data_IF_957068352266
#
_entry.id   IF_957068352266
#
_cell.length_a   1.000
_cell.length_b   1.000
_cell.length_c   1.000
_cell.angle_alpha   90.00
_cell.angle_beta   90.00
_cell.angle_gamma   90.00
#
_symmetry.space_group_name_H-M   'P 1'
#
loop_
_entity.id
_entity.type
_entity.pdbx_description
1 polymer ?
#
# COMPACT_ATOMS: atom_id res chain seq x y z
N UNK A 1 -12.44 24.32 -9.74
CA UNK A 1 -11.14 24.78 -9.75
C UNK A 1 -10.74 25.16 -10.81
N UNK A 2 -10.13 26.26 -11.46
CA UNK A 2 -10.05 27.04 -12.50
C UNK A 2 -8.77 25.93 -13.02
N UNK A 3 -8.59 25.67 -14.30
CA UNK A 3 -7.54 24.53 -15.31
C UNK A 3 -6.24 25.35 -14.81
N UNK A 4 -5.88 26.87 -14.31
CA UNK A 4 -5.02 27.14 -13.79
C UNK A 4 -4.42 26.60 -12.28
N UNK A 5 -5.44 25.83 -11.40
CA UNK A 5 -4.69 25.83 -10.20
C UNK A 5 -4.70 24.15 -10.15
N UNK A 6 -5.25 23.25 -11.24
CA UNK A 6 -5.06 21.96 -11.50
C UNK A 6 -3.97 21.80 -12.05
N UNK A 7 -3.24 22.48 -12.56
CA UNK A 7 -1.72 22.59 -13.42
C UNK A 7 -1.16 22.78 -12.77
N UNK A 8 -1.29 23.98 -11.36
CA UNK A 8 -0.20 24.19 -9.77
C UNK A 8 -0.21 23.21 -9.04
N UNK A 9 -1.52 22.59 -9.42
CA UNK A 9 -1.21 21.10 -8.08
C UNK A 9 -1.10 19.84 -8.62
N UNK A 10 -0.56 19.67 -9.89
CA UNK A 10 -0.06 18.59 -11.21
C UNK A 10 1.87 18.83 -10.65
N UNK A 11 2.15 20.33 -11.38
CA UNK A 11 3.45 20.67 -11.22
C UNK A 11 3.86 20.07 -9.44
N UNK A 12 3.48 20.29 -8.46
CA UNK A 12 3.02 20.45 -6.96
C UNK A 12 3.23 18.92 -6.86
N UNK A 13 2.52 18.16 -7.36
CA UNK A 13 2.62 16.72 -6.78
C UNK A 13 3.86 15.82 -7.90
N UNK A 14 4.60 16.77 -8.81
CA UNK A 14 5.36 16.26 -9.46
C UNK A 14 6.70 16.60 -8.87
N UNK A 15 6.94 17.44 -8.33
CA UNK A 15 7.90 18.20 -7.30
C UNK A 15 8.07 17.13 -5.55
N UNK A 16 6.69 16.64 -5.45
CA UNK A 16 6.72 16.06 -3.73
C UNK A 16 7.31 14.80 -4.64
N UNK A 17 6.83 14.22 -5.94
CA UNK A 17 6.88 12.52 -6.06
C UNK A 17 8.57 12.46 -6.33
N UNK A 18 9.55 13.21 -6.74
CA UNK A 18 10.81 13.79 -7.33
C UNK A 18 11.34 13.38 -5.41
N UNK A 19 10.79 14.13 -4.88
CA UNK A 19 10.92 14.32 -3.15
C UNK A 19 11.33 13.05 -2.43
N UNK A 20 9.93 11.80 -2.56
CA UNK A 20 9.79 11.20 -2.54
C UNK A 20 10.53 9.98 -2.79
N UNK A 21 11.02 10.10 -4.08
CA UNK A 21 11.85 8.90 -4.79
C UNK A 21 13.28 9.24 -4.30
N UNK A 22 13.77 10.65 -4.38
CA UNK A 22 15.03 10.93 -3.86
C UNK A 22 15.31 10.25 -2.53
N UNK A 23 14.11 10.69 -1.47
CA UNK A 23 14.40 10.24 -0.08
C UNK A 23 14.37 8.40 -0.22
N UNK A 24 14.27 7.77 -1.06
CA UNK A 24 14.05 6.62 -0.82
C UNK A 24 15.75 5.65 -1.49
N UNK A 25 16.03 6.78 -2.66
CA UNK A 25 17.25 6.36 -2.62
C UNK A 25 18.45 6.48 -1.81
N UNK A 26 18.35 8.01 -1.73
CA UNK A 26 18.82 7.98 -0.37
C UNK A 26 18.95 7.09 0.58
N UNK A 27 17.91 6.76 1.14
CA UNK A 27 18.06 5.91 2.41
C UNK A 27 19.15 4.85 1.86
N UNK A 28 18.10 4.37 0.93
CA UNK A 28 18.83 3.04 0.31
C UNK A 28 20.68 3.27 0.24
N UNK A 29 21.13 4.21 -0.20
CA UNK A 29 22.66 4.49 -0.28
C UNK A 29 23.53 4.19 1.17
N UNK A 30 22.65 4.91 2.03
CA UNK A 30 23.01 5.00 3.49
C UNK A 30 22.94 3.36 4.35
N UNK A 31 22.23 2.71 3.89
CA UNK A 31 21.78 1.21 4.71
C UNK A 31 23.02 0.52 4.41
N UNK A 32 23.39 0.27 5.64
CA UNK A 32 24.74 -1.15 5.85
C UNK A 32 24.56 -2.17 4.94
N UNK A 33 24.11 -2.14 3.75
CA UNK A 33 23.60 -3.81 2.98
C UNK A 33 24.87 -4.70 3.48
N UNK A 34 24.84 -5.80 3.93
CA UNK A 34 25.58 -6.79 3.98
C UNK A 34 25.16 -7.97 3.02
N UNK A 35 25.99 -8.59 2.21
CA UNK A 35 25.97 -9.97 1.27
C UNK A 35 25.57 -10.75 1.50
N UNK A 36 25.63 -11.14 2.61
CA UNK A 36 25.32 -12.55 3.87
C UNK A 36 24.09 -12.48 3.79
N UNK A 37 23.24 -11.44 4.08
CA UNK A 37 22.34 -10.67 4.63
C UNK A 37 21.08 -10.68 3.89
N UNK A 38 21.40 -10.96 2.96
CA UNK A 38 21.25 -9.47 1.36
C UNK A 38 19.74 -9.55 1.59
N UNK A 39 18.78 -10.49 2.00
CA UNK A 39 17.62 -10.72 1.97
C UNK A 39 16.93 -10.20 2.79
N UNK A 40 17.27 -9.45 3.81
CA UNK A 40 16.54 -8.33 4.55
C UNK A 40 16.86 -6.93 4.22
N UNK A 41 17.90 -6.75 3.54
CA UNK A 41 18.18 -5.20 2.45
C UNK A 41 17.18 -5.27 1.20
N UNK A 42 17.21 -6.80 0.44
CA UNK A 42 15.90 -6.31 -0.21
C UNK A 42 14.02 -6.28 -0.25
N UNK A 43 13.98 -6.85 0.70
CA UNK A 43 13.08 -7.14 2.01
C UNK A 43 12.28 -5.46 2.58
N UNK A 44 13.93 -4.78 2.74
CA UNK A 44 13.26 -3.09 3.36
C UNK A 44 13.33 -2.33 2.71
N UNK A 45 14.13 -2.64 0.94
CA UNK A 45 14.58 -1.87 0.06
C UNK A 45 12.95 -1.90 -0.84
N UNK A 46 12.62 -3.15 -0.93
CA UNK A 46 11.36 -3.58 -1.42
C UNK A 46 9.90 -2.94 -1.47
N UNK A 47 9.94 -2.78 0.35
CA UNK A 47 8.55 -2.23 0.88
C UNK A 47 8.91 -0.91 0.66
N UNK A 48 10.12 -0.33 1.11
CA UNK A 48 9.92 1.33 1.11
C UNK A 48 10.01 1.86 -0.62
N UNK A 49 10.57 0.92 -1.54
CA UNK A 49 9.97 1.23 -2.72
C UNK A 49 8.76 1.34 -3.14
N UNK A 50 8.03 -0.18 -2.68
CA UNK A 50 6.83 -0.07 -2.98
C UNK A 50 5.87 1.32 -2.21
N UNK A 51 6.32 1.64 -1.44
CA UNK A 51 5.67 2.50 -0.08
C UNK A 51 5.36 3.90 -1.34
N UNK A 52 6.37 4.22 -1.63
CA UNK A 52 7.00 5.66 -2.63
C UNK A 52 5.68 5.50 -4.09
N UNK A 53 5.64 4.04 -4.27
CA UNK A 53 5.11 4.15 -5.69
C UNK A 53 3.87 3.90 -5.15
N UNK A 54 3.20 3.82 -4.17
CA UNK A 54 1.84 3.65 -3.73
C UNK A 54 1.50 5.29 -3.77
N UNK A 55 2.24 5.94 -2.42
CA UNK A 55 2.35 7.38 -2.52
C UNK A 55 2.30 8.29 -3.71
N UNK A 56 3.31 7.97 -4.79
CA UNK A 56 3.64 8.85 -6.08
C UNK A 56 2.16 8.62 -7.21
N UNK A 57 1.92 7.40 -7.09
CA UNK A 57 1.24 7.39 -8.36
C UNK A 57 -0.67 7.31 -7.74
N UNK A 58 -0.96 7.41 -6.06
CA UNK A 58 -2.09 8.47 -5.94
C UNK A 58 -1.56 9.72 -6.02
N UNK A 59 -0.28 10.93 -5.78
CA UNK A 59 -0.68 11.82 -6.42
C UNK A 59 -0.41 12.19 -7.36
N UNK A 60 -0.06 11.54 -8.09
CA UNK A 60 -0.02 12.16 -10.24
C UNK A 60 -1.79 11.08 -10.48
N UNK A 61 -2.81 10.71 -9.62
CA UNK A 61 -3.75 10.43 -10.10
C UNK A 61 -5.00 11.59 -9.54
N UNK A 62 -5.36 12.42 -9.75
CA UNK A 62 -6.20 13.36 -8.77
C UNK A 62 -7.64 12.70 -8.96
N UNK A 63 -7.93 12.21 -10.26
CA UNK A 63 -8.78 11.47 -10.23
C UNK A 63 -9.44 10.14 -9.55
N UNK A 64 -8.39 9.52 -8.67
CA UNK A 64 -8.17 8.59 -7.41
C UNK A 64 -8.58 9.20 -6.03
N UNK A 65 -8.44 10.64 -5.95
CA UNK A 65 -8.24 10.95 -4.59
C UNK A 65 -10.19 11.12 -4.25
N UNK A 66 -10.53 9.97 -3.95
CA UNK A 66 -12.21 9.78 -4.12
C UNK A 66 -12.05 8.90 -2.94
N UNK A 67 -13.09 8.64 -2.60
CA UNK A 67 -13.81 7.65 -1.30
C UNK A 67 -13.59 6.06 -2.06
N UNK A 68 -14.04 6.05 -3.04
CA UNK A 68 -13.94 4.34 -3.83
C UNK A 68 -12.26 3.97 -3.53
N UNK A 69 -11.36 5.06 -4.73
CA UNK A 69 -10.25 4.47 -4.91
C UNK A 69 -9.31 4.72 -3.43
N UNK A 70 -8.55 5.76 -3.30
CA UNK A 70 -7.69 6.70 -2.00
C UNK A 70 -8.07 5.10 -1.08
N UNK A 71 -9.32 5.32 -0.48
CA UNK A 71 -8.54 4.01 1.15
C UNK A 71 -7.89 2.56 0.54
N UNK A 72 -8.34 1.96 -0.78
CA UNK A 72 -7.54 0.70 -1.25
C UNK A 72 -6.44 1.18 -0.95
N UNK A 73 -5.38 2.06 -2.13
CA UNK A 73 -4.28 3.02 -2.01
C UNK A 73 -3.83 3.01 -0.56
N UNK A 74 -4.30 3.26 0.20
CA UNK A 74 -4.22 3.65 1.68
C UNK A 74 -3.97 2.60 2.50
N UNK A 75 -5.07 1.69 2.78
CA UNK A 75 -5.08 -0.16 3.16
C UNK A 75 -4.08 -0.25 3.13
N UNK A 76 -3.48 -0.58 1.32
CA UNK A 76 -2.15 -1.13 1.18
C UNK A 76 -0.73 -0.67 1.86
N UNK A 77 -0.77 1.01 1.98
CA UNK A 77 0.22 1.63 2.99
C UNK A 77 0.45 1.00 4.06
N UNK A 78 -0.57 1.28 4.36
CA UNK A 78 -1.10 1.05 6.37
C UNK A 78 -0.64 -0.50 6.39
N UNK A 79 -1.31 -1.71 5.68
CA UNK A 79 -0.43 -3.12 5.81
C UNK A 79 1.42 -3.32 6.36
N UNK A 80 1.60 -2.17 4.90
CA UNK A 80 3.00 -2.15 4.49
C UNK A 80 3.69 -1.20 5.98
N UNK A 81 3.42 -0.23 6.68
CA UNK A 81 3.60 -0.03 7.59
C UNK A 81 3.84 -0.71 8.54
N UNK A 82 3.02 -1.27 9.44
CA UNK A 82 2.83 -2.51 10.24
C UNK A 82 3.59 -3.46 9.61
N UNK A 83 3.43 -3.93 8.38
CA UNK A 83 4.59 -4.91 8.54
C UNK A 83 6.05 -4.63 8.45
N UNK A 84 6.30 -3.57 7.85
CA UNK A 84 7.77 -3.31 7.60
C UNK A 84 8.35 -2.93 9.19
N UNK A 85 7.38 -2.42 9.97
CA UNK A 85 7.47 -2.29 11.81
C UNK A 85 8.08 -3.45 12.18
N UNK A 86 7.22 -4.36 11.94
CA UNK A 86 7.53 -5.73 12.53
C UNK A 86 8.59 -6.65 11.55
N UNK A 87 8.59 -6.66 10.64
CA UNK A 87 10.00 -6.90 9.87
C UNK A 87 11.28 -6.16 10.92
N UNK A 88 11.09 -5.11 10.81
CA UNK A 88 12.26 -4.00 11.50
C UNK A 88 12.55 -4.36 13.09
N UNK A 89 11.91 -5.32 13.82
CA UNK A 89 11.90 -5.30 15.27
C UNK A 89 13.12 -7.06 15.18
N UNK A 90 13.02 -8.00 14.15
CA UNK A 90 13.55 -8.72 14.30
C UNK A 90 14.18 -9.10 12.70
N UNK A 91 14.67 -8.66 12.24
CA UNK A 91 15.63 -9.07 10.49
C UNK A 91 15.76 -9.57 10.02
N UNK A 92 16.69 -10.15 10.85
CA UNK A 92 16.63 -11.72 10.79
C UNK A 92 16.38 -12.99 10.37
N UNK A 93 15.14 -13.00 11.18
CA UNK A 93 14.40 -13.81 11.32
C UNK A 93 12.73 -13.95 10.18
N UNK A 94 12.55 -12.25 10.31
CA UNK A 94 11.11 -12.04 9.46
C UNK A 94 11.44 -11.59 8.86
N UNK A 95 12.48 -11.18 7.63
CA UNK A 95 12.72 -10.86 6.24
C UNK A 95 12.73 -12.23 5.42
N UNK A 96 13.70 -13.41 6.02
CA UNK A 96 13.38 -14.55 5.64
C UNK A 96 12.01 -15.48 5.55
N UNK A 97 11.02 -15.19 6.70
CA UNK A 97 9.95 -15.27 6.38
C UNK A 97 8.63 -15.05 5.56
N UNK A 98 9.17 -13.81 5.64
CA UNK A 98 8.17 -13.03 4.60
C UNK A 98 8.36 -13.35 3.34
N UNK A 99 9.39 -13.43 2.69
CA UNK A 99 10.20 -13.61 1.61
C UNK A 99 9.20 -15.33 1.24
N UNK A 100 9.42 -16.39 2.19
CA UNK A 100 9.01 -17.72 2.16
C UNK A 100 7.87 -18.07 2.02
N UNK A 101 6.44 -17.15 2.94
CA UNK A 101 5.82 -16.93 2.60
C UNK A 101 5.15 -16.62 1.21
N UNK A 102 5.72 -15.57 0.97
CA UNK A 102 5.26 -14.98 -0.68
C UNK A 102 5.65 -15.76 -1.57
N UNK A 103 6.19 -16.32 -1.80
CA UNK A 103 7.09 -18.30 -2.50
C UNK A 103 6.45 -19.11 -2.29
N UNK A 104 5.38 -19.54 -1.19
CA UNK A 104 4.81 -20.22 -0.72
C UNK A 104 3.46 -20.17 -1.27
N UNK A 105 2.86 -18.94 -0.98
CA UNK A 105 1.81 -18.32 -2.10
C UNK A 105 1.74 -18.30 -3.09
N UNK A 106 2.82 -18.20 -3.98
CA UNK A 106 2.55 -18.26 -5.11
C UNK A 106 3.28 -19.29 -5.94
N UNK A 107 3.59 -20.74 -5.06
CA UNK A 107 3.00 -22.09 -5.47
C UNK A 107 2.42 -23.17 -5.27
N UNK A 108 1.20 -22.30 -4.44
CA UNK A 108 0.28 -22.81 -4.58
C UNK A 108 -0.67 -22.74 -5.24
N UNK A 109 -0.83 -21.30 -5.68
CA UNK A 109 -1.58 -20.95 -7.03
C UNK A 109 -0.82 -21.52 -8.55
N UNK A 110 0.26 -21.95 -7.98
CA UNK A 110 0.86 -22.77 -9.69
C UNK A 110 0.01 -24.16 -9.75
N UNK A 111 0.12 -24.65 -8.51
CA UNK A 111 -0.55 -26.02 -8.43
C UNK A 111 -2.09 -26.13 -8.78
N UNK A 112 -2.68 -24.62 -8.00
CA UNK A 112 -4.30 -24.48 -9.14
C UNK A 112 -4.40 -24.58 -9.96
N UNK A 113 -3.57 -23.84 -10.91
CA UNK A 113 -3.13 -23.64 -12.24
C UNK A 113 -2.80 -25.14 -12.82
N UNK A 114 -1.99 -25.58 -12.26
CA UNK A 114 -1.71 -27.26 -12.79
C UNK A 114 -2.78 -27.82 -12.84
N UNK A 115 -3.78 -27.77 -11.49
CA UNK A 115 -4.85 -29.07 -11.46
C UNK A 115 -6.51 -27.98 -12.47
N UNK A 116 -5.91 -26.91 -12.47
CA UNK A 116 -6.71 -26.45 -13.74
C UNK A 116 -6.81 -27.27 -15.25
N UNK A 117 -5.42 -27.36 -15.81
CA UNK A 117 -4.86 -27.57 -16.53
C UNK A 117 -5.20 -29.27 -16.74
N UNK A 118 -4.49 -29.69 -16.23
CA UNK A 118 -5.33 -31.43 -16.25
C UNK A 118 -6.78 -31.50 -16.44
N UNK A 119 -7.75 -31.06 -15.66
CA UNK A 119 -8.98 -31.04 -15.79
C UNK A 119 -9.47 -30.42 -17.08
N UNK A 120 -9.05 -29.63 -17.82
CA UNK A 120 -9.42 -28.66 -18.43
C UNK A 120 -8.12 -28.08 -19.34
N UNK A 121 -7.71 -28.70 -20.41
CA UNK A 121 -6.63 -28.09 -21.16
C UNK A 121 -6.61 -26.64 -21.84
N UNK A 122 -5.60 -25.66 -21.18
CA UNK A 122 -5.79 -24.05 -21.44
C UNK A 122 -4.57 -24.08 -22.62
N UNK A 123 -4.20 -23.60 -23.36
CA UNK A 123 -2.99 -22.95 -23.79
C UNK A 123 -2.64 -21.33 -22.73
N UNK A 124 -3.14 -21.01 -22.27
CA UNK A 124 -3.10 -19.58 -21.79
C UNK A 124 -2.97 -20.07 -20.09
N UNK A 125 -3.55 -21.34 -19.74
CA UNK A 125 -2.93 -21.76 -18.43
C UNK A 125 -1.75 -22.35 -18.62
N UNK A 126 -1.28 -23.03 -19.38
CA UNK A 126 0.10 -23.72 -19.64
C UNK A 126 1.08 -22.55 -19.52
N UNK A 127 0.45 -21.41 -20.81
CA UNK A 127 1.40 -20.21 -20.53
C UNK A 127 1.84 -19.91 -19.16
N UNK A 128 0.43 -19.60 -18.31
CA UNK A 128 1.12 -19.15 -17.01
C UNK A 128 1.31 -19.91 -16.12
N UNK A 129 1.71 -21.34 -16.25
CA UNK A 129 1.95 -22.43 -15.43
C UNK A 129 3.57 -22.42 -15.50
N UNK A 130 3.98 -21.98 -16.93
CA UNK A 130 5.58 -22.08 -17.36
C UNK A 130 6.32 -20.84 -16.62
N UNK A 131 4.94 -19.50 -16.92
CA UNK A 131 5.91 -18.52 -16.73
C UNK A 131 5.96 -18.47 -14.78
N UNK A 132 5.26 -18.87 -13.99
CA UNK A 132 5.76 -18.65 -12.57
C UNK A 132 6.13 -19.85 -12.49
N UNK A 133 6.09 -20.84 -13.04
CA UNK A 133 7.50 -21.90 -12.92
C UNK A 133 9.31 -21.69 -12.85
N UNK A 134 8.98 -20.43 -14.32
CA UNK A 134 10.39 -20.01 -14.63
C UNK A 134 10.91 -19.00 -13.12
N UNK A 135 9.94 -17.99 -12.87
CA UNK A 135 10.27 -17.03 -11.88
C UNK A 135 10.44 -17.82 -10.68
N UNK A 136 9.51 -18.87 -10.05
CA UNK A 136 10.30 -19.52 -8.88
C UNK A 136 11.07 -20.21 -8.87
N UNK A 137 11.78 -20.16 -9.93
CA UNK A 137 13.26 -21.12 -10.30
C UNK A 137 14.40 -20.11 -10.08
N UNK A 138 13.91 -18.85 -10.27
CA UNK A 138 15.04 -17.68 -10.04
C UNK A 138 14.87 -17.16 -8.72
N UNK A 139 13.82 -17.37 -8.31
CA UNK A 139 13.83 -17.14 -6.57
C UNK A 139 14.66 -18.09 -5.46
N UNK A 140 13.90 -19.38 -5.61
CA UNK A 140 14.41 -20.64 -4.83
C UNK A 140 14.41 -21.71 -5.23
N UNK A 141 14.96 -22.93 -4.83
CA UNK A 141 14.67 -24.39 -5.59
C UNK A 141 13.50 -24.78 -4.73
N UNK A 142 12.69 -25.40 -6.27
CA UNK A 142 11.16 -25.44 -5.67
C UNK A 142 11.17 -26.29 -4.73
N UNK A 143 11.54 -27.65 -4.59
CA UNK A 143 11.61 -28.51 -3.23
C UNK A 143 11.96 -27.66 -1.69
N UNK A 144 12.47 -26.72 -1.73
CA UNK A 144 12.83 -25.64 -0.81
C UNK A 144 11.92 -24.89 -0.39
N UNK A 145 10.65 -24.62 -1.35
CA UNK A 145 9.25 -24.15 -0.97
C UNK A 145 8.62 -24.89 -0.40
N UNK A 146 8.04 -24.05 0.84
CA UNK A 146 7.13 -25.30 1.60
C UNK A 146 5.28 -24.26 1.45
N UNK A 147 4.26 -24.86 1.21
CA UNK A 147 3.57 -24.13 0.84
C UNK A 147 2.04 -24.51 1.84
N UNK A 148 2.59 -23.46 2.82
CA UNK A 148 1.00 -22.69 4.09
C UNK A 148 -0.03 -22.53 3.16
N UNK A 149 -1.24 -23.35 3.51
CA UNK A 149 -2.66 -23.27 2.95
C UNK A 149 -3.24 -22.71 3.97
N UNK A 150 -2.65 -21.88 5.34
CA UNK A 150 -2.87 -21.01 5.97
C UNK A 150 -3.01 -20.02 5.56
N UNK A 151 -3.27 -18.99 6.69
CA UNK A 151 -3.17 -17.62 6.53
C UNK A 151 -1.46 -17.55 7.26
N UNK A 152 -0.91 -15.92 6.63
CA UNK A 152 -0.28 -16.25 7.21
C UNK A 152 0.52 -16.60 8.40
N UNK A 153 -0.10 -16.71 9.43
CA UNK A 153 -0.49 -17.12 10.64
C UNK A 153 -0.12 -18.83 10.90
N UNK A 154 0.36 -19.64 10.55
CA UNK A 154 1.27 -19.87 11.60
C UNK A 154 1.35 -18.82 12.79
N UNK A 155 2.00 -17.97 12.07
CA UNK A 155 2.53 -16.29 12.74
C UNK A 155 1.15 -15.36 13.30
N UNK A 156 1.64 -14.20 13.35
CA UNK A 156 1.16 -13.02 14.21
C UNK A 156 -0.01 -12.49 12.72
N UNK A 157 -1.15 -11.81 13.55
CA UNK A 157 -2.56 -11.27 12.03
C UNK A 157 -1.16 -9.37 11.86
N UNK A 158 -2.25 -8.89 11.05
CA UNK A 158 -1.69 -7.67 10.92
C UNK A 158 -2.40 -6.79 12.40
N UNK A 159 -3.25 -7.56 12.81
CA UNK A 159 -3.68 -7.15 14.14
C UNK A 159 -2.19 -6.92 15.12
N UNK A 160 -2.16 -8.27 15.58
CA UNK A 160 -0.68 -8.95 16.25
C UNK A 160 0.25 -7.94 15.90
N UNK A 161 0.34 -8.10 14.64
CA UNK A 161 1.88 -7.40 14.53
C UNK A 161 1.46 -5.85 14.93
N UNK A 162 0.61 -5.08 14.69
CA UNK A 162 0.31 -3.60 15.17
C UNK A 162 0.41 -3.58 16.30
N UNK A 163 -0.12 -4.55 17.08
CA UNK A 163 -0.17 -4.49 18.53
C UNK A 163 1.20 -4.51 19.44
N UNK A 164 2.06 -5.71 19.02
CA UNK A 164 3.44 -5.37 18.99
C UNK A 164 4.55 -4.51 18.56
N UNK A 165 4.10 -3.81 17.69
CA UNK A 165 4.95 -2.43 17.14
C UNK A 165 4.31 -1.09 18.15
N UNK A 166 3.85 -1.49 18.85
CA UNK A 166 2.63 -0.10 19.30
C UNK A 166 1.79 0.82 18.09
N UNK A 167 1.46 0.22 17.45
CA UNK A 167 0.48 0.75 16.36
C UNK A 167 -0.94 0.12 16.10
N UNK A 168 -1.35 -0.28 17.24
CA UNK A 168 -2.42 -0.36 17.12
C UNK A 168 -3.70 0.90 17.17
N UNK A 169 -3.32 2.31 16.98
CA UNK A 169 -4.25 3.18 17.01
C UNK A 169 -4.20 3.74 15.47
N UNK A 170 -3.31 3.11 14.72
CA UNK A 170 -2.82 3.31 13.50
C UNK A 170 -3.64 1.43 13.33
N UNK A 171 -3.83 0.92 13.08
CA UNK A 171 -4.74 -0.63 12.81
C UNK A 171 -6.35 -0.31 13.32
N UNK A 172 -6.46 0.63 14.17
CA UNK A 172 -7.95 0.44 14.44
C UNK A 172 -8.92 1.76 13.96
N UNK A 173 -8.06 2.78 13.63
CA UNK A 173 -8.79 3.87 13.53
C UNK A 173 -8.14 4.81 11.97
N UNK A 174 -7.23 3.80 11.24
CA UNK A 174 -7.38 3.84 9.71
C UNK A 174 -7.39 2.18 9.11
N UNK A 175 -6.62 1.08 9.13
CA UNK A 175 -6.38 0.45 8.89
C UNK A 175 -8.03 -0.66 8.47
N UNK A 176 -8.76 -0.53 9.50
CA UNK A 176 -9.88 -1.04 9.94
C UNK A 176 -11.15 -0.15 9.45
N UNK A 177 -11.00 1.06 9.56
CA UNK A 177 -12.34 1.96 8.54
C UNK A 177 -11.74 1.73 6.84
N UNK A 178 -10.83 1.88 6.20
CA UNK A 178 -10.27 1.46 5.26
C UNK A 178 -10.71 0.12 4.52
N UNK A 179 -10.60 -1.22 5.21
CA UNK A 179 -10.85 -2.56 5.22
C UNK A 179 -12.03 -2.69 4.67
N UNK A 180 -13.36 -1.61 5.08
CA UNK A 180 -14.66 -1.65 4.73
C UNK A 180 -14.66 -1.53 3.35
N UNK A 181 -14.31 -0.53 2.90
CA UNK A 181 -14.00 -0.48 1.31
C UNK A 181 -13.47 -1.65 0.58
N UNK A 182 -12.23 -2.39 1.01
CA UNK A 182 -11.99 -3.62 0.39
C UNK A 182 -12.94 -4.99 0.26
N UNK A 183 -13.60 -4.85 1.71
CA UNK A 183 -14.62 -6.02 1.76
C UNK A 183 -16.05 -5.75 1.25
N UNK A 184 -16.45 -4.56 0.85
CA UNK A 184 -17.57 -3.67 0.40
C UNK A 184 -18.68 -4.26 1.28
N UNK A 185 -17.60 -3.63 2.64
CA UNK A 185 -19.52 -3.52 3.50
C UNK A 185 -20.35 -2.72 3.80
N UNK A 186 -21.16 -2.56 4.44
CA UNK A 186 -22.78 -1.99 4.73
C UNK A 186 -22.29 -0.42 4.21
N UNK A 187 -21.53 -0.02 5.69
CA UNK A 187 -21.22 1.31 5.69
C UNK A 187 -20.51 2.13 5.06
N UNK A 188 -19.64 1.56 3.40
CA UNK A 188 -19.16 1.96 2.01
C UNK A 188 -20.39 2.18 1.86
N UNK A 189 -20.49 1.24 0.99
CA UNK A 189 -21.90 0.81 -0.15
C UNK A 189 -22.84 1.71 0.14
N UNK A 190 -23.54 1.86 1.57
CA UNK A 190 -24.76 3.13 1.85
C UNK A 190 -24.29 4.36 2.24
N UNK A 191 -23.35 4.86 1.92
CA UNK A 191 -22.46 6.29 2.07
C UNK A 191 -22.39 6.68 0.41
N UNK A 192 -21.87 5.67 -0.39
CA UNK A 192 -21.38 5.95 -1.52
C UNK A 192 -22.37 5.60 -2.65
N UNK A 193 -22.90 4.18 -2.70
CA UNK A 193 -23.81 3.58 -4.11
C UNK A 193 -25.40 3.23 -3.59
N UNK A 194 -25.46 4.13 -2.70
CA UNK A 194 -27.01 3.78 -2.48
C UNK A 194 -27.59 5.61 -1.68
N UNK A 195 -28.59 5.49 -2.53
CA UNK A 195 -29.91 7.31 -2.10
C UNK A 195 -30.62 6.67 -1.48
N UNK A 196 -31.47 7.68 -0.25
CA UNK A 196 -32.78 7.22 -0.29
C UNK A 196 -33.88 7.42 -1.35
N UNK A 197 -34.44 6.24 -1.59
CA UNK A 197 -36.21 7.04 -2.50
C UNK A 197 -37.02 7.90 -2.16
N UNK A 198 -37.16 8.48 -2.87
CA UNK A 198 -38.05 9.93 -2.72
C UNK A 198 -39.47 9.61 -2.98
N UNK A 199 -39.85 8.54 -3.16
CA UNK A 199 -41.24 8.40 -3.13
C UNK A 199 -41.73 7.51 -1.94
N UNK A 200 -42.51 8.08 -1.21
CA UNK A 200 -43.19 7.66 0.25
C UNK A 200 -43.88 6.72 0.46
N UNK A 201 -44.05 5.98 -0.59
CA UNK A 201 -44.86 4.93 -0.27
C UNK A 201 -44.03 3.20 -0.76
N UNK A 202 -42.47 3.61 -0.82
CA UNK A 202 -41.58 2.79 -0.56
C UNK A 202 -40.83 3.07 0.64
N UNK A 203 -41.45 3.60 1.38
CA UNK A 203 -41.32 3.72 3.09
C UNK A 203 -39.53 4.41 3.15
N UNK A 204 -39.12 4.61 1.97
CA UNK A 204 -37.75 5.55 2.04
C UNK A 204 -36.37 4.22 1.96
N UNK A 205 -36.87 3.55 1.55
CA UNK A 205 -35.86 2.65 1.17
C UNK A 205 -34.20 3.09 0.94
N UNK A 206 -33.51 2.52 0.57
CA UNK A 206 -31.88 2.99 -0.26
C UNK A 206 -32.63 2.14 -1.47
N UNK A 207 -31.77 3.25 -2.58
CA UNK A 207 -31.81 2.65 -4.32
C UNK A 207 -30.47 2.95 -4.54
N UNK A 208 -29.88 1.90 -5.45
CA UNK A 208 -28.68 2.18 -6.50
C UNK A 208 -28.32 3.52 -6.80
N UNK A 209 -27.33 4.12 -6.64
CA UNK A 209 -26.78 5.42 -7.39
C UNK A 209 -25.06 5.32 -7.79
N UNK A 210 -25.13 5.72 -9.00
CA UNK A 210 -23.70 5.62 -9.29
C UNK A 210 -23.30 7.28 -9.41
N UNK A 211 -22.98 7.52 -8.14
CA UNK A 211 -22.73 8.80 -7.55
C UNK A 211 -21.22 9.06 -7.81
N UNK A 212 -20.74 10.56 -8.39
CA UNK A 212 -19.93 11.23 -8.92
C UNK A 212 -19.16 11.61 -7.23
N UNK A 213 -17.97 11.24 -6.96
CA UNK A 213 -17.90 11.82 -5.82
C UNK A 213 -17.04 12.45 -5.75
N UNK A 214 -16.79 13.65 -4.94
CA UNK A 214 -16.08 14.80 -4.98
C UNK A 214 -14.21 14.09 -4.67
N UNK A 215 -13.60 14.86 -4.92
CA UNK A 215 -12.09 14.87 -4.52
C UNK A 215 -11.43 15.29 -3.43
N UNK A 216 -11.03 15.02 -2.75
CA UNK A 216 -10.57 14.95 -1.56
C UNK A 216 -8.89 14.84 -1.38
N UNK A 217 -7.96 15.94 -1.65
CA UNK A 217 -6.62 16.19 -1.51
C UNK A 217 -5.97 15.76 0.43
N UNK A 218 -7.08 15.66 1.55
CA UNK A 218 -6.73 14.55 2.74
C UNK A 218 -6.05 13.11 2.44
N UNK A 219 -6.37 12.72 1.20
CA UNK A 219 -6.08 10.96 0.97
C UNK A 219 -4.57 11.20 0.25
N UNK A 220 -4.50 12.76 -0.38
CA UNK A 220 -2.55 12.23 -0.78
C UNK A 220 -1.91 13.36 0.82
N UNK A 221 -2.35 14.10 1.52
CA UNK A 221 -2.07 13.92 2.86
C UNK A 221 -1.46 12.79 3.63
N UNK A 222 -2.98 11.96 3.68
CA UNK A 222 -2.68 10.69 4.35
C UNK A 222 -1.26 9.61 3.99
N UNK A 223 -1.39 9.65 2.60
CA UNK A 223 -0.27 8.57 1.99
C UNK A 223 1.17 9.78 2.28
N UNK A 224 1.15 10.79 2.47
CA UNK A 224 2.51 11.04 2.56
C UNK A 224 3.12 11.17 4.13
N UNK A 225 1.99 11.10 5.15
CA UNK A 225 1.81 10.31 6.40
C UNK A 225 2.66 8.89 6.47
N UNK A 226 1.72 8.18 5.66
CA UNK A 226 2.38 6.60 5.83
C UNK A 226 3.35 6.50 4.82
N UNK A 227 3.96 7.15 4.27
CA UNK A 227 5.40 7.51 3.38
C UNK A 227 6.17 7.61 4.11
N UNK A 228 6.31 8.86 5.40
CA UNK A 228 6.92 9.60 6.06
C UNK A 228 7.33 8.51 7.11
N UNK A 229 6.46 7.59 7.79
CA UNK A 229 6.67 6.54 8.84
C UNK A 229 6.97 5.67 8.38
N UNK A 230 7.08 5.08 7.03
CA UNK A 230 8.05 4.62 6.80
C UNK A 230 9.29 4.85 6.72
N UNK A 231 9.74 5.78 5.94
CA UNK A 231 11.25 6.56 6.12
C UNK A 231 11.34 6.36 8.00
N UNK A 232 10.80 6.81 8.81
CA UNK A 232 11.29 7.12 9.74
C UNK A 232 11.25 5.98 10.50
N UNK A 233 10.42 4.80 10.53
CA UNK A 233 10.94 3.24 10.88
C UNK A 233 12.27 2.90 10.81
N UNK A 234 12.79 2.72 9.45
CA UNK A 234 14.45 2.73 8.43
C UNK A 234 15.09 3.69 9.36
N UNK A 235 14.85 4.72 9.71
CA UNK A 235 16.19 5.55 10.35
C UNK A 235 16.07 5.18 11.28
N UNK A 236 15.13 5.40 12.05
CA UNK A 236 15.68 4.88 13.50
C UNK A 236 16.14 3.12 13.87
N UNK A 237 16.08 2.44 13.37
CA UNK A 237 16.29 0.91 13.09
C UNK A 237 17.89 1.13 12.92
N UNK A 238 18.67 2.07 12.00
CA UNK A 238 19.43 1.97 11.48
C UNK A 238 20.14 3.36 11.71
N UNK A 239 19.76 3.90 12.42
CA UNK A 239 20.23 5.48 12.83
C UNK A 239 20.72 6.17 11.50
N UNK A 240 19.97 5.95 10.64
CA UNK A 240 20.26 6.62 9.17
C UNK A 240 20.03 8.49 9.47
N UNK A 241 20.97 9.19 8.42
CA UNK A 241 20.56 10.89 8.37
C UNK A 241 20.55 10.82 7.32
N UNK A 242 19.48 10.86 6.74
CA UNK A 242 19.04 11.23 5.60
C UNK A 242 19.01 12.96 5.57
N UNK A 243 18.86 13.52 4.04
CA UNK A 243 19.28 14.77 4.11
C UNK A 243 17.76 15.97 3.39
N UNK A 244 17.33 14.47 2.68
CA UNK A 244 15.94 14.89 1.93
C UNK A 244 14.71 15.49 3.00
N UNK A 245 14.19 16.40 2.35
CA UNK A 245 12.70 16.58 3.34
C UNK A 245 11.88 15.63 3.55
N UNK A 246 11.34 15.16 4.71
CA UNK A 246 10.66 14.32 4.93
C UNK A 246 9.31 14.27 4.46
N UNK A 247 8.99 14.05 3.45
CA UNK A 247 7.90 13.20 2.75
C UNK A 247 6.40 14.20 2.92
N UNK A 248 5.92 14.31 4.29
CA UNK A 248 5.00 15.06 4.65
C UNK A 248 5.50 16.66 5.14
N UNK A 249 6.86 16.67 5.20
CA UNK A 249 6.90 18.07 5.44
C UNK A 249 6.87 18.99 4.31
N UNK A 250 7.36 18.14 3.07
CA UNK A 250 7.45 18.59 1.77
C UNK A 250 6.30 18.88 1.39
N UNK A 251 5.02 18.17 1.68
CA UNK A 251 3.73 18.28 1.63
C UNK A 251 2.91 19.70 2.54
N UNK A 252 3.22 19.47 3.44
CA UNK A 252 2.64 20.84 4.17
C UNK A 252 3.39 22.31 3.90
N UNK A 253 4.53 22.50 3.59
CA UNK A 253 5.31 23.61 3.32
C UNK A 253 4.62 24.12 1.69
N UNK A 254 4.67 23.05 0.85
CA UNK A 254 4.32 23.15 -0.36
C UNK A 254 2.50 23.82 -0.72
N UNK A 255 1.60 23.14 0.09
CA UNK A 255 0.21 23.61 0.53
C UNK A 255 0.02 24.76 0.82
N UNK A 256 1.11 25.29 2.08
CA UNK A 256 0.75 26.23 2.32
C UNK A 256 1.37 27.66 1.20
N UNK A 257 2.43 27.22 0.23
CA UNK A 257 2.19 28.01 -1.19
C UNK A 257 1.80 28.68 -1.98
N UNK A 258 1.00 27.14 -2.30
CA UNK A 258 0.02 26.97 -3.40
C UNK A 258 -1.11 27.54 -2.75
N UNK A 259 -1.54 27.63 -1.49
CA UNK A 259 -2.92 28.62 -0.86
C UNK A 259 -2.96 29.62 -0.57
N UNK A 260 -1.86 30.07 -0.24
CA UNK A 260 -1.05 31.60 0.64
C UNK A 260 -1.72 32.46 -0.05
N UNK A 261 -2.66 32.68 -1.34
CA UNK A 261 -2.81 34.51 -1.59
C UNK A 261 -4.41 33.50 -2.20
N UNK A 262 -4.97 32.59 -2.04
CA UNK A 262 -6.21 32.50 -2.51
C UNK A 262 -7.69 32.76 -1.39
N UNK A 263 -8.34 33.51 -1.32
CA UNK A 263 -9.58 33.83 -0.21
C UNK A 263 -9.93 32.37 -0.01
N UNK A 264 -9.95 32.10 1.60
CA UNK A 264 -10.60 31.14 1.98
C UNK A 264 -12.45 30.99 1.65
N UNK A 265 -12.92 31.08 0.61
CA UNK A 265 -14.65 31.15 0.64
C UNK A 265 -15.22 29.82 1.00
#
# INVERSE_FOLDING_TARGET
MSDNIMEEVMDFMERYSENAEKGCLERWKLLPVKLYDSEIYEVIGGLLSRQVALSTNLAYSPNTWNGHIAPLVLRSMIDLVITLAWILKIPEERAPKYIMYGLGQEKLLLEHYKAKQEKSPNEQVEKMIQAKTEWLQTQRQEWSIEVNVGNWTEGPTVRDMAIECNLEDLYKLAYTPFSSVTHNTWQHISAYNLKTCTNPLHKFHKIPEIAQVPLDPDYVYRSAIYLDQAFDLVDKKYNLKAKTIAPLEFLETGFEEIFKDKPQE
#
